data_IF_079678357552
#
_entry.id   IF_079678357552
#
_cell.length_a   1.000
_cell.length_b   1.000
_cell.length_c   1.000
_cell.angle_alpha   90.00
_cell.angle_beta   90.00
_cell.angle_gamma   90.00
#
_symmetry.space_group_name_H-M   'P 1'
#
loop_
_entity.id
_entity.type
_entity.pdbx_description
1 polymer ?
#
# COMPACT_ATOMS: atom_id res chain seq x y z
N UNK A 1 12.94 -12.67 10.20
CA UNK A 1 13.34 -12.26 11.30
C UNK A 1 12.20 -11.15 11.70
N UNK A 2 11.72 -10.54 11.08
CA UNK A 2 11.33 -9.33 11.38
C UNK A 2 9.25 -9.48 12.18
N UNK A 3 8.40 -10.74 12.44
CA UNK A 3 7.13 -10.71 12.68
C UNK A 3 7.00 -11.22 13.80
N UNK A 4 7.89 -11.68 14.94
CA UNK A 4 7.40 -12.14 16.33
C UNK A 4 7.17 -11.31 17.06
N UNK A 5 7.78 -9.84 16.79
CA UNK A 5 7.49 -8.69 18.03
C UNK A 5 6.19 -8.02 18.24
N UNK A 6 6.26 -7.88 16.09
CA UNK A 6 4.85 -7.55 16.00
C UNK A 6 3.76 -8.09 16.65
N UNK A 7 3.45 -9.50 16.48
CA UNK A 7 2.25 -10.53 16.92
C UNK A 7 2.42 -10.40 18.75
N UNK A 8 3.46 -10.26 18.94
CA UNK A 8 3.27 -10.38 20.70
C UNK A 8 2.98 -8.96 21.11
N UNK A 9 3.06 -7.71 20.08
CA UNK A 9 2.85 -6.59 20.63
C UNK A 9 1.06 -6.47 20.22
N UNK A 10 0.38 -7.15 19.44
CA UNK A 10 -0.86 -7.73 19.18
C UNK A 10 -1.65 -8.23 20.43
N UNK A 11 -0.66 -9.71 20.70
CA UNK A 11 -1.22 -10.64 22.06
C UNK A 11 -1.05 -9.50 23.33
N UNK A 12 -0.26 -8.59 23.59
CA UNK A 12 -0.53 -8.23 24.71
C UNK A 12 -1.19 -7.07 25.03
N UNK A 13 -1.95 -6.57 23.66
CA UNK A 13 -3.47 -5.70 23.53
C UNK A 13 -2.29 -4.27 23.16
N UNK A 14 -1.10 -4.29 23.00
CA UNK A 14 -0.54 -2.89 22.78
C UNK A 14 -0.79 -2.58 21.26
N UNK A 15 -1.37 -3.22 20.48
CA UNK A 15 -1.67 -2.77 19.29
C UNK A 15 -2.63 -3.62 18.74
N UNK A 16 -3.86 -2.63 18.51
CA UNK A 16 -5.13 -4.05 17.76
C UNK A 16 -5.26 -4.16 16.50
N UNK A 17 -4.32 -3.93 15.68
CA UNK A 17 -3.61 -5.10 14.49
C UNK A 17 -2.41 -4.93 14.41
N UNK A 18 -2.04 -6.01 13.35
CA UNK A 18 -0.85 -5.85 13.01
C UNK A 18 -0.71 -5.86 11.43
N UNK A 19 0.63 -5.42 10.92
CA UNK A 19 0.56 -5.62 9.44
C UNK A 19 1.95 -5.45 9.03
N UNK A 20 2.18 -5.25 7.57
CA UNK A 20 3.33 -5.54 7.00
C UNK A 20 3.47 -4.51 6.12
N UNK A 21 4.90 -3.98 5.53
CA UNK A 21 5.54 -2.42 5.02
C UNK A 21 6.25 -3.40 3.24
N UNK A 22 5.53 -2.88 2.17
CA UNK A 22 6.83 -3.33 1.10
C UNK A 22 6.96 -4.58 0.95
N UNK A 23 6.28 -5.38 1.07
CA UNK A 23 5.58 -6.92 1.12
C UNK A 23 5.23 -6.78 -0.42
N UNK A 24 5.81 -7.90 -1.29
CA UNK A 24 5.31 -8.45 -2.45
C UNK A 24 4.97 -9.67 -2.37
N UNK A 25 3.94 -10.15 -3.42
CA UNK A 25 3.62 -11.10 -3.55
C UNK A 25 3.93 -12.49 -2.83
N UNK A 26 5.23 -12.52 -3.12
CA UNK A 26 6.01 -13.99 -3.14
C UNK A 26 6.41 -13.84 -1.75
N UNK A 27 6.94 -12.61 -0.81
CA UNK A 27 6.87 -12.47 0.59
C UNK A 27 5.69 -12.82 1.44
N UNK A 28 4.63 -12.43 0.93
CA UNK A 28 3.14 -12.64 1.16
C UNK A 28 2.89 -13.95 1.53
N UNK A 29 3.35 -14.62 0.41
CA UNK A 29 2.89 -16.20 0.10
C UNK A 29 3.49 -16.56 1.27
N UNK A 30 4.90 -16.47 1.63
CA UNK A 30 5.55 -16.83 2.71
C UNK A 30 5.03 -16.73 4.11
N UNK A 31 4.68 -15.80 4.23
CA UNK A 31 4.43 -15.06 5.55
C UNK A 31 3.60 -15.98 6.54
N UNK A 32 3.09 -16.74 6.22
CA UNK A 32 2.53 -18.00 7.35
C UNK A 32 3.14 -18.91 7.73
N UNK A 33 4.37 -19.58 7.02
CA UNK A 33 5.83 -19.93 7.41
C UNK A 33 6.04 -19.75 8.79
N UNK A 34 6.09 -18.08 8.79
CA UNK A 34 6.90 -17.49 10.04
C UNK A 34 5.85 -16.64 10.81
N UNK A 35 4.91 -16.60 10.59
CA UNK A 35 3.51 -15.90 11.56
C UNK A 35 2.21 -16.63 11.73
N UNK A 36 1.67 -16.57 12.82
CA UNK A 36 0.25 -17.08 13.16
C UNK A 36 -0.97 -16.50 12.76
N UNK A 37 -0.61 -14.95 13.23
CA UNK A 37 -1.81 -13.66 12.99
C UNK A 37 -1.39 -12.72 11.38
N UNK A 38 -1.95 -13.45 10.48
CA UNK A 38 -2.57 -12.56 9.11
C UNK A 38 -1.98 -11.09 9.52
N UNK A 39 -1.38 -10.36 8.37
CA UNK A 39 -1.17 -9.28 8.81
C UNK A 39 -2.98 -8.42 8.24
N UNK A 40 -3.31 -7.43 8.84
CA UNK A 40 -4.57 -6.80 8.33
C UNK A 40 -4.24 -5.51 7.14
N UNK A 41 -2.81 -5.20 7.24
CA UNK A 41 -2.62 -4.76 6.07
C UNK A 41 -1.19 -4.73 5.51
N UNK A 42 -1.07 -4.28 3.84
CA UNK A 42 -0.25 -4.61 3.64
C UNK A 42 0.57 -3.23 3.13
N UNK A 43 1.08 -2.42 3.56
CA UNK A 43 1.36 -0.80 3.20
C UNK A 43 2.24 -0.66 2.04
N UNK A 44 2.36 -0.47 0.53
CA UNK A 44 3.01 -0.41 -0.35
C UNK A 44 2.73 0.99 -1.19
N UNK A 45 3.80 1.33 -2.10
CA UNK A 45 4.04 2.32 -3.26
C UNK A 45 2.68 1.97 -4.06
N UNK A 46 1.52 3.00 -3.88
CA UNK A 46 0.81 2.93 -4.98
C UNK A 46 0.13 4.48 -5.75
N UNK A 47 0.24 4.84 -6.67
CA UNK A 47 -0.33 5.84 -7.37
C UNK A 47 -0.81 4.86 -8.82
N UNK A 48 -1.58 6.49 -9.51
CA UNK A 48 -2.38 6.14 -11.14
C UNK A 48 -1.27 5.20 -11.83
N UNK A 49 0.03 6.01 -11.71
CA UNK A 49 0.98 5.83 -12.97
C UNK A 49 2.01 3.69 -12.44
N UNK A 50 1.79 3.84 -10.70
CA UNK A 50 1.86 2.41 -9.85
C UNK A 50 0.93 1.51 -9.55
N UNK A 51 -0.08 0.83 -9.65
CA UNK A 51 -0.95 0.32 -9.51
C UNK A 51 -1.39 -0.73 -8.95
N UNK A 52 -0.53 -1.41 -8.55
CA UNK A 52 -0.29 -2.71 -7.97
C UNK A 52 -0.85 -3.57 -8.41
N UNK A 53 -1.60 -4.35 -9.61
CA UNK A 53 -3.09 -4.83 -9.74
C UNK A 53 -2.57 -5.85 -9.40
N UNK A 54 -1.50 -6.83 -9.55
CA UNK A 54 -1.24 -8.21 -9.40
C UNK A 54 -1.84 -7.99 -7.84
N UNK A 55 -0.61 -7.00 -7.01
CA UNK A 55 -0.57 -7.56 -5.60
C UNK A 55 -1.54 -6.93 -4.78
N UNK A 56 -2.81 -6.07 -5.13
CA UNK A 56 -3.99 -6.00 -5.12
C UNK A 56 -4.89 -7.15 -5.02
N UNK A 57 -4.96 -7.82 -6.12
CA UNK A 57 -5.53 -9.04 -6.07
C UNK A 57 -5.17 -10.00 -5.01
N UNK A 58 -4.21 -10.53 -5.04
CA UNK A 58 -3.33 -11.18 -4.36
C UNK A 58 -3.89 -10.88 -2.52
N UNK A 59 -3.96 -9.62 -2.33
CA UNK A 59 -4.14 -8.81 -0.84
C UNK A 59 -5.85 -9.40 -0.55
N UNK A 60 -6.48 -9.21 -1.37
CA UNK A 60 -7.91 -9.07 -1.21
C UNK A 60 -8.18 -10.63 -1.43
N UNK A 61 -7.69 -11.33 -1.75
CA UNK A 61 -7.98 -12.73 -1.90
C UNK A 61 -7.32 -13.35 -0.32
N UNK A 62 -6.35 -12.87 0.43
CA UNK A 62 -6.39 -13.50 1.19
C UNK A 62 -6.90 -12.68 2.78
N UNK A 63 -8.19 -11.37 2.65
CA UNK A 63 -8.42 -10.64 3.30
C UNK A 63 -7.28 -9.55 4.21
N UNK A 64 -5.87 -9.55 3.01
CA UNK A 64 -4.81 -8.20 3.38
C UNK A 64 -5.53 -6.68 2.66
N UNK A 65 -5.64 -5.50 4.00
CA UNK A 65 -5.81 -4.84 3.14
C UNK A 65 -4.95 -4.15 2.47
N UNK A 66 -4.62 -2.96 1.61
CA UNK A 66 -3.63 -2.49 0.65
C UNK A 66 -3.94 -0.85 1.38
N UNK A 67 -2.53 -0.64 1.60
CA UNK A 67 -2.48 0.98 2.05
C UNK A 67 -1.29 1.69 1.08
N UNK A 68 -1.92 2.48 -0.22
CA UNK A 68 -1.12 2.92 -0.58
C UNK A 68 -0.12 4.53 0.19
N UNK A 69 1.28 3.99 0.17
CA UNK A 69 2.10 5.36 -0.44
C UNK A 69 2.47 5.99 -1.14
N UNK A 70 2.57 7.21 -1.20
CA UNK A 70 3.09 8.07 -2.15
C UNK A 70 1.91 7.74 -3.40
N UNK A 71 0.62 8.33 -2.44
CA UNK A 71 -0.93 8.37 -3.90
C UNK A 71 -0.26 9.55 -4.92
N UNK A 72 0.19 10.70 -4.73
CA UNK A 72 0.55 11.44 -5.63
C UNK A 72 1.68 11.70 -6.66
N UNK A 73 2.21 10.16 -6.21
CA UNK A 73 4.08 10.32 -7.22
C UNK A 73 4.80 10.58 -6.26
N UNK A 74 5.00 10.83 -5.16
CA UNK A 74 6.18 11.60 -4.32
C UNK A 74 5.98 13.09 -4.24
N UNK A 75 5.19 13.37 -5.28
CA UNK A 75 5.05 15.03 -5.47
C UNK A 75 5.64 15.74 -4.30
N UNK A 76 6.65 16.64 -4.41
CA UNK A 76 6.86 17.66 -3.22
C UNK A 76 8.49 16.79 -2.56
N UNK A 77 8.66 15.80 -2.57
CA UNK A 77 9.67 14.54 -2.51
C UNK A 77 11.12 15.24 -3.23
N UNK A 78 12.32 14.81 -2.54
CA UNK A 78 13.71 14.93 -3.13
C UNK A 78 13.42 13.83 -4.10
N UNK A 79 13.05 12.86 -3.85
CA UNK A 79 12.88 11.51 -5.05
C UNK A 79 11.54 11.36 -5.87
N UNK A 80 11.10 12.20 -5.71
CA UNK A 80 9.81 11.94 -5.93
C UNK A 80 9.64 12.68 -7.50
N UNK A 81 8.63 12.85 -8.22
CA UNK A 81 8.28 13.14 -9.82
C UNK A 81 7.22 14.04 -9.87
N UNK A 82 6.89 14.87 -10.58
CA UNK A 82 5.79 15.37 -11.02
C UNK A 82 4.76 14.61 -11.98
N UNK A 83 5.28 13.25 -12.49
CA UNK A 83 4.81 12.29 -13.41
C UNK A 83 3.24 12.15 -12.94
N UNK A 84 2.89 12.01 -12.19
CA UNK A 84 1.46 11.84 -11.54
C UNK A 84 0.81 13.31 -11.80
N UNK A 85 1.04 14.21 -11.55
CA UNK A 85 0.63 15.44 -10.82
C UNK A 85 0.38 16.10 -12.47
N UNK A 86 1.20 16.21 -13.01
CA UNK A 86 1.42 16.62 -14.50
C UNK A 86 0.95 15.92 -15.88
N UNK A 87 0.44 14.50 -15.17
CA UNK A 87 -0.41 13.70 -16.27
C UNK A 87 -1.42 14.80 -17.12
N UNK A 88 -1.51 14.23 -18.46
CA UNK A 88 -2.55 14.97 -19.17
C UNK A 88 -3.92 14.55 -19.16
N UNK A 89 -3.75 13.47 -19.32
CA UNK A 89 -4.55 12.51 -19.10
C UNK A 89 -5.51 12.77 -17.69
N UNK A 90 -5.01 12.72 -16.36
CA UNK A 90 -5.74 13.18 -14.92
C UNK A 90 -6.09 14.77 -14.88
N UNK A 91 -5.89 15.51 -15.61
CA UNK A 91 -5.73 17.06 -15.89
C UNK A 91 -6.76 17.32 -16.36
N UNK A 92 -7.11 16.36 -17.56
CA UNK A 92 -8.26 16.74 -18.86
C UNK A 92 -9.44 15.60 -17.83
N UNK A 93 -9.15 14.81 -17.09
CA UNK A 93 -10.16 14.38 -15.90
C UNK A 93 -10.75 15.04 -15.08
N UNK A 94 -9.74 15.64 -14.34
CA UNK A 94 -9.68 16.59 -13.34
C UNK A 94 -10.65 17.85 -13.91
N UNK A 95 -10.21 18.34 -15.12
CA UNK A 95 -10.96 19.47 -15.04
C UNK A 95 -12.55 18.87 -15.70
N UNK A 96 -12.94 17.74 -16.26
CA UNK A 96 -13.84 17.27 -16.45
C UNK A 96 -15.27 17.07 -15.48
N UNK A 97 -14.17 16.77 -14.23
CA UNK A 97 -14.98 16.72 -12.89
C UNK A 97 -15.29 17.66 -11.69
N UNK A 98 -14.49 18.78 -12.18
CA UNK A 98 -14.57 19.77 -11.38
C UNK A 98 -13.79 19.66 -10.24
N UNK A 99 -12.49 18.87 -10.33
CA UNK A 99 -11.77 18.55 -9.49
C UNK A 99 -10.21 18.92 -9.30
N UNK A 100 -9.58 18.58 -8.52
CA UNK A 100 -7.90 18.63 -8.86
C UNK A 100 -7.33 17.09 -9.24
N UNK A 101 -6.24 17.14 -9.43
CA UNK A 101 -5.64 15.86 -10.03
C UNK A 101 -5.19 14.80 -8.40
N UNK A 102 -5.44 15.85 -7.46
CA UNK A 102 -5.31 14.72 -6.24
C UNK A 102 -6.94 13.95 -5.28
N UNK A 103 -7.69 14.72 -6.11
CA UNK A 103 -8.84 14.05 -5.66
C UNK A 103 -9.79 13.26 -6.39
#
# INVERSE_FOLDING_TARGET
>A
MYDFEAQFSYRLGLAKSVGVRNFACKKLSQLPHHATIPPAVNQVEMNVSWQQEKLRHFCKEKGIQVSAWSPLGANGALWGTLAVMENPVLKEIAITKEKSVPQ
#
